data_IF_566691061749
#
_entry.id   IF_566691061749
#
_cell.length_a   1.000
_cell.length_b   1.000
_cell.length_c   1.000
_cell.angle_alpha   90.00
_cell.angle_beta   90.00
_cell.angle_gamma   90.00
#
_symmetry.space_group_name_H-M   'P 1'
#
loop_
_entity.id
_entity.type
_entity.pdbx_description
1 polymer ?
#
# COMPACT_ATOMS: atom_id res chain seq x y z
N UNK A 1 -37.48 16.63 4.50
CA UNK A 1 -37.04 17.33 5.85
C UNK A 1 -37.33 16.09 6.48
N UNK A 2 -36.13 15.39 6.87
CA UNK A 2 -35.91 13.72 7.65
C UNK A 2 -35.50 14.30 9.07
N UNK A 3 -35.66 14.18 10.32
CA UNK A 3 -34.90 14.52 11.46
C UNK A 3 -34.80 12.93 12.20
N UNK A 4 -33.48 12.83 12.33
CA UNK A 4 -33.32 11.59 12.81
C UNK A 4 -33.45 12.54 14.02
N UNK A 5 -33.22 11.11 15.18
CA UNK A 5 -33.86 11.35 16.77
C UNK A 5 -32.04 11.22 17.00
N UNK A 6 -32.09 12.23 18.14
CA UNK A 6 -31.00 12.77 18.99
C UNK A 6 -30.89 12.40 20.33
N UNK A 7 -31.41 10.66 20.46
CA UNK A 7 -31.70 9.96 21.66
C UNK A 7 -30.97 8.86 21.99
N UNK A 8 -29.80 8.26 21.26
CA UNK A 8 -28.84 7.09 21.87
C UNK A 8 -28.06 7.34 22.25
N UNK A 9 -27.06 8.78 22.27
CA UNK A 9 -25.98 8.74 22.28
C UNK A 9 -25.01 8.96 23.94
N UNK A 10 -26.17 8.69 24.83
CA UNK A 10 -25.53 8.92 26.13
C UNK A 10 -25.61 8.10 27.07
N UNK A 11 -26.15 6.73 26.82
CA UNK A 11 -26.39 5.19 27.60
C UNK A 11 -25.00 4.48 27.16
N UNK A 12 -24.21 5.11 26.08
CA UNK A 12 -23.06 3.99 25.45
C UNK A 12 -22.14 4.61 26.55
N UNK A 13 -21.79 6.21 27.38
CA UNK A 13 -20.99 6.39 27.41
C UNK A 13 -20.23 6.09 28.90
N UNK A 14 -21.16 5.16 29.69
CA UNK A 14 -20.57 4.77 31.16
C UNK A 14 -20.43 3.30 30.90
N UNK A 15 -20.56 2.55 29.93
CA UNK A 15 -20.06 1.09 29.97
C UNK A 15 -18.27 1.01 28.91
N UNK A 16 -17.99 2.31 28.57
CA UNK A 16 -16.99 2.14 27.95
C UNK A 16 -15.69 2.16 28.52
N UNK A 17 -15.93 2.89 30.18
CA UNK A 17 -14.93 3.30 30.57
C UNK A 17 -14.02 2.22 31.59
N UNK A 18 -15.24 1.23 31.85
CA UNK A 18 -14.28 0.17 32.58
C UNK A 18 -13.18 -0.85 31.75
N UNK A 19 -13.48 -0.82 30.65
CA UNK A 19 -12.94 -2.07 29.40
C UNK A 19 -11.57 -2.05 29.02
N UNK A 20 -10.83 -0.28 29.13
CA UNK A 20 -9.64 0.46 28.73
C UNK A 20 -8.56 0.13 29.77
N UNK A 21 -8.90 -0.45 31.02
CA UNK A 21 -7.82 -0.21 32.53
C UNK A 21 -6.99 -1.97 31.74
N UNK A 22 -7.70 -2.45 31.24
CA UNK A 22 -6.66 -3.51 30.89
C UNK A 22 -6.61 -4.12 29.66
N UNK A 23 -6.62 -3.31 28.89
CA UNK A 23 -6.08 -3.66 27.57
C UNK A 23 -4.47 -3.14 26.99
N UNK A 24 -3.69 -4.06 27.51
CA UNK A 24 -2.25 -4.54 27.24
C UNK A 24 -1.94 -4.06 26.00
N UNK A 25 -1.21 -2.59 25.74
CA UNK A 25 -1.22 -2.43 24.84
C UNK A 25 -0.12 -2.60 24.09
N UNK A 26 1.25 -3.68 24.47
CA UNK A 26 2.24 -4.09 24.18
C UNK A 26 2.52 -5.41 23.49
N UNK A 27 1.28 -5.74 22.82
CA UNK A 27 1.84 -7.07 22.31
C UNK A 27 2.06 -6.81 20.84
N UNK A 28 1.69 -5.68 20.08
CA UNK A 28 1.61 -5.61 18.83
C UNK A 28 3.16 -4.86 17.65
N UNK A 29 4.25 -5.65 17.50
CA UNK A 29 5.35 -5.22 17.75
C UNK A 29 6.37 -6.25 16.89
N UNK A 30 6.32 -7.63 16.86
CA UNK A 30 7.04 -8.74 16.94
C UNK A 30 6.23 -9.85 15.48
N UNK A 31 5.99 -8.94 14.21
CA UNK A 31 5.56 -10.27 13.14
C UNK A 31 5.86 -9.51 12.51
N UNK A 32 7.07 -8.91 11.75
CA UNK A 32 7.27 -8.94 10.21
C UNK A 32 8.70 -9.02 10.17
N UNK A 33 9.09 -10.22 10.61
CA UNK A 33 10.26 -11.01 9.90
C UNK A 33 9.89 -12.68 8.96
N UNK A 34 9.60 -12.33 8.05
CA UNK A 34 8.86 -12.93 6.84
C UNK A 34 10.65 -12.89 5.54
N UNK A 35 11.43 -14.00 6.11
CA UNK A 35 11.96 -13.73 4.70
C UNK A 35 11.40 -14.49 4.11
N UNK A 36 11.44 -13.83 2.91
CA UNK A 36 10.64 -14.86 1.16
C UNK A 36 12.05 -15.26 1.01
N UNK A 37 12.29 -16.35 0.62
CA UNK A 37 13.28 -17.37 -0.06
C UNK A 37 13.06 -16.79 -1.57
N UNK A 38 14.41 -16.46 -2.30
CA UNK A 38 14.53 -15.78 -3.24
C UNK A 38 14.84 -16.73 -4.07
N UNK A 39 13.60 -17.17 -4.65
CA UNK A 39 13.50 -18.48 -6.03
C UNK A 39 13.38 -17.62 -7.32
N UNK A 40 15.18 -17.95 -7.37
CA UNK A 40 15.19 -17.60 -8.85
C UNK A 40 15.50 -18.49 -9.80
N UNK A 41 14.12 -17.94 -10.56
CA UNK A 41 14.06 -18.76 -11.78
C UNK A 41 15.16 -18.46 -12.92
N UNK A 42 16.02 -18.84 -13.29
CA UNK A 42 17.16 -18.74 -14.30
C UNK A 42 16.54 -19.58 -15.04
N UNK A 43 15.70 -19.06 -16.14
CA UNK A 43 15.50 -20.13 -17.53
C UNK A 43 16.24 -19.16 -18.43
N UNK A 44 17.58 -19.79 -18.06
CA UNK A 44 18.69 -20.01 -19.30
C UNK A 44 18.00 -21.17 -20.23
N UNK A 45 17.55 -20.81 -21.42
CA UNK A 45 17.11 -20.92 -22.29
C UNK A 45 18.55 -20.93 -23.27
N UNK A 46 19.45 -21.93 -23.07
CA UNK A 46 20.65 -22.09 -24.20
C UNK A 46 20.07 -22.81 -25.43
N UNK A 47 19.64 -22.32 -26.31
CA UNK A 47 19.12 -22.98 -27.78
C UNK A 47 20.83 -22.68 -28.08
N UNK A 48 21.65 -24.22 -27.61
CA UNK A 48 22.67 -24.09 -28.49
C UNK A 48 22.14 -25.32 -29.32
N UNK A 49 21.86 -24.96 -30.68
CA UNK A 49 21.37 -25.87 -32.53
C UNK A 49 22.78 -27.03 -32.35
N UNK A 50 22.72 -28.61 -31.93
CA UNK A 50 23.64 -29.23 -31.96
C UNK A 50 24.12 -29.26 -33.77
N UNK A 51 25.59 -28.62 -33.51
CA UNK A 51 26.88 -28.88 -34.04
C UNK A 51 27.06 -30.40 -34.04
N UNK A 52 26.32 -30.77 -35.12
CA UNK A 52 26.77 -32.77 -35.63
C UNK A 52 28.15 -32.43 -36.65
N UNK A 53 29.26 -32.14 -36.21
CA UNK A 53 30.14 -32.00 -37.56
C UNK A 53 30.68 -33.23 -38.11
N UNK A 54 29.92 -34.50 -38.21
CA UNK A 54 30.13 -35.79 -37.80
C UNK A 54 29.52 -37.14 -38.57
N UNK A 55 28.83 -36.62 -39.41
CA UNK A 55 27.55 -37.46 -40.02
C UNK A 55 28.16 -37.57 -41.88
N UNK A 56 28.94 -38.83 -41.98
CA UNK A 56 29.79 -38.97 -43.48
C UNK A 56 28.48 -39.32 -44.00
N UNK A 57 27.33 -39.68 -43.55
CA UNK A 57 26.02 -40.53 -44.44
C UNK A 57 25.06 -39.28 -44.73
N UNK A 58 25.43 -38.12 -44.95
CA UNK A 58 24.75 -37.12 -45.29
C UNK A 58 24.82 -37.25 -46.78
N UNK A 59 23.42 -37.82 -47.30
CA UNK A 59 23.33 -38.07 -48.79
C UNK A 59 22.94 -36.92 -49.71
N UNK A 60 24.58 -36.50 -50.40
CA UNK A 60 24.66 -36.04 -51.36
C UNK A 60 23.55 -36.25 -52.60
N UNK A 61 22.68 -35.65 -52.68
CA UNK A 61 21.52 -35.81 -53.52
C UNK A 61 20.11 -34.76 -53.32
N UNK A 62 20.56 -33.43 -54.10
CA UNK A 62 19.59 -33.04 -54.24
C UNK A 62 19.77 -31.81 -54.89
N UNK A 63 20.25 -32.28 -56.77
CA UNK A 63 19.69 -31.53 -57.77
C UNK A 63 18.80 -31.88 -58.06
N UNK A 64 17.49 -31.41 -57.68
CA UNK A 64 16.11 -31.57 -58.48
C UNK A 64 16.25 -29.69 -58.91
N UNK A 65 16.20 -29.42 -59.96
CA UNK A 65 15.74 -27.86 -60.47
C UNK A 65 14.26 -28.24 -60.11
N UNK A 66 13.58 -27.66 -59.56
CA UNK A 66 12.15 -27.78 -60.32
C UNK A 66 11.87 -27.11 -61.52
N UNK A 67 10.97 -28.21 -61.91
CA UNK A 67 11.04 -28.12 -63.43
C UNK A 67 9.70 -26.23 -63.34
N UNK A 68 9.08 -26.09 -62.13
CA UNK A 68 8.21 -25.32 -61.69
C UNK A 68 8.95 -24.19 -61.04
N UNK A 69 9.68 -23.02 -61.55
CA UNK A 69 10.23 -21.92 -60.77
C UNK A 69 8.83 -21.23 -60.24
N UNK A 70 7.64 -20.91 -61.37
CA UNK A 70 6.32 -20.30 -60.80
C UNK A 70 5.60 -20.55 -59.75
N UNK A 71 5.84 -21.99 -59.71
CA UNK A 71 5.16 -23.16 -58.23
C UNK A 71 6.04 -22.41 -57.06
N UNK A 72 7.11 -22.52 -57.12
CA UNK A 72 7.85 -22.16 -56.00
C UNK A 72 8.29 -20.49 -55.70
N UNK A 73 8.08 -20.01 -56.00
CA UNK A 73 7.82 -18.61 -56.56
C UNK A 73 6.37 -18.41 -55.57
N UNK A 74 5.16 -18.69 -56.50
CA UNK A 74 3.95 -18.62 -55.42
C UNK A 74 3.99 -19.39 -54.32
N UNK A 75 4.57 -20.42 -53.77
CA UNK A 75 4.56 -21.13 -52.52
C UNK A 75 5.27 -20.02 -51.75
N UNK A 76 6.46 -19.71 -51.56
CA UNK A 76 7.08 -18.63 -51.20
C UNK A 76 6.36 -17.42 -50.87
N UNK A 77 5.49 -16.70 -51.80
CA UNK A 77 4.65 -15.68 -51.78
C UNK A 77 3.24 -15.84 -50.97
N UNK A 78 2.83 -17.11 -50.63
CA UNK A 78 1.72 -17.54 -50.18
C UNK A 78 2.16 -18.22 -48.64
N UNK A 79 3.72 -18.44 -47.95
CA UNK A 79 4.26 -18.29 -46.95
C UNK A 79 4.71 -17.07 -46.34
N UNK A 80 4.92 -16.18 -47.10
CA UNK A 80 5.38 -14.82 -46.61
C UNK A 80 4.11 -14.15 -46.19
N UNK A 81 3.34 -14.47 -47.11
CA UNK A 81 1.21 -13.69 -46.56
C UNK A 81 0.87 -14.86 -45.17
N UNK A 82 0.90 -15.70 -45.16
CA UNK A 82 0.51 -16.56 -43.89
C UNK A 82 1.69 -15.93 -42.56
N UNK A 83 2.40 -15.66 -42.90
CA UNK A 83 3.88 -15.28 -41.70
C UNK A 83 3.41 -14.05 -41.03
N UNK A 84 3.20 -13.14 -42.27
CA UNK A 84 2.84 -11.75 -42.21
C UNK A 84 1.31 -11.80 -40.78
N UNK A 85 0.16 -12.01 -41.95
CA UNK A 85 -1.25 -12.44 -40.97
C UNK A 85 -0.89 -12.86 -39.44
N UNK A 86 -0.19 -13.86 -39.40
CA UNK A 86 0.20 -14.91 -37.87
C UNK A 86 0.87 -13.55 -37.15
N UNK A 87 1.96 -12.86 -37.37
CA UNK A 87 2.74 -11.71 -36.79
C UNK A 87 1.85 -10.75 -36.44
N UNK A 88 0.56 -10.10 -37.06
CA UNK A 88 -0.29 -9.62 -36.82
C UNK A 88 -1.70 -9.93 -35.79
N UNK A 89 -1.86 -11.03 -36.15
CA UNK A 89 -2.47 -11.85 -35.38
C UNK A 89 -1.82 -11.46 -33.43
N UNK A 90 -1.33 -12.26 -33.74
CA UNK A 90 0.03 -12.63 -32.81
C UNK A 90 0.04 -10.86 -31.83
N UNK A 91 0.34 -9.97 -32.83
CA UNK A 91 0.53 -8.79 -32.31
C UNK A 91 -0.89 -8.49 -31.40
N UNK A 92 -2.15 -8.25 -32.27
CA UNK A 92 -3.24 -8.04 -32.21
C UNK A 92 -3.52 -8.44 -30.61
N UNK A 93 -3.42 -10.08 -30.17
CA UNK A 93 -3.71 -10.45 -29.08
C UNK A 93 -2.76 -10.12 -28.08
N UNK A 94 -1.82 -9.84 -28.41
CA UNK A 94 -0.67 -9.33 -27.43
C UNK A 94 -0.90 -7.75 -26.68
N UNK A 95 -1.59 -7.14 -27.84
CA UNK A 95 -2.08 -5.51 -27.12
C UNK A 95 -3.13 -5.79 -26.04
N UNK A 96 -4.30 -6.50 -26.81
CA UNK A 96 -5.57 -6.68 -26.35
C UNK A 96 -5.30 -7.47 -24.77
N UNK A 97 -4.44 -8.61 -24.51
CA UNK A 97 -4.00 -8.58 -23.30
C UNK A 97 -3.62 -8.01 -22.58
N UNK A 98 -2.08 -7.21 -22.81
CA UNK A 98 -2.05 -6.18 -22.52
C UNK A 98 -2.33 -5.20 -21.54
N UNK A 99 -3.59 -4.87 -22.64
CA UNK A 99 -4.87 -3.80 -22.00
C UNK A 99 -5.50 -4.05 -21.17
N UNK A 100 -6.05 -5.71 -21.13
CA UNK A 100 -6.59 -6.11 -20.15
C UNK A 100 -5.66 -6.30 -18.61
N UNK A 101 -4.82 -6.40 -18.80
CA UNK A 101 -4.01 -6.69 -18.09
C UNK A 101 -3.43 -5.42 -17.24
N UNK A 102 -3.59 -4.67 -17.58
CA UNK A 102 -3.36 -3.29 -17.57
C UNK A 102 -4.65 -2.72 -16.63
N UNK A 103 -5.85 -2.84 -17.06
CA UNK A 103 -6.66 -2.46 -16.66
C UNK A 103 -7.40 -2.92 -15.03
N UNK A 104 -6.82 -4.53 -15.14
CA UNK A 104 -7.01 -5.03 -13.97
C UNK A 104 -6.29 -4.78 -12.59
N UNK A 105 -5.00 -4.72 -13.17
CA UNK A 105 -4.05 -4.56 -11.88
C UNK A 105 -4.70 -2.37 -11.61
N UNK A 106 -5.25 -1.99 -12.47
CA UNK A 106 -5.65 -0.45 -11.94
C UNK A 106 -6.67 -0.41 -11.36
N UNK A 107 -7.94 -1.31 -11.40
CA UNK A 107 -8.82 -1.49 -10.39
C UNK A 107 -8.36 -1.89 -9.39
N UNK A 108 -6.85 -3.15 -9.47
CA UNK A 108 -6.83 -3.40 -8.29
C UNK A 108 -5.96 -2.27 -7.33
N UNK A 109 -5.15 -1.60 -7.82
CA UNK A 109 -3.89 -0.12 -7.08
C UNK A 109 -4.87 0.66 -6.65
N UNK A 110 -6.04 0.87 -7.41
CA UNK A 110 -6.89 2.20 -7.46
C UNK A 110 -8.00 1.10 -5.95
N UNK A 111 -8.48 0.21 -5.56
CA UNK A 111 -8.87 -0.19 -4.73
C UNK A 111 -7.89 -0.34 -3.30
N UNK A 112 -6.67 -0.52 -3.75
CA UNK A 112 -5.37 -0.49 -2.36
C UNK A 112 -5.22 1.38 -1.69
N UNK A 113 -5.25 2.34 -2.75
CA UNK A 113 -5.43 3.30 -2.34
C UNK A 113 -6.38 3.90 -1.74
N UNK A 114 -7.84 3.47 -1.87
CA UNK A 114 -9.57 3.28 -1.40
C UNK A 114 -8.65 3.39 0.20
N UNK A 115 -8.53 1.45 0.01
CA UNK A 115 -8.20 0.44 1.26
C UNK A 115 -7.10 1.38 2.22
N UNK A 116 -6.42 2.27 1.84
CA UNK A 116 -4.96 2.91 2.80
C UNK A 116 -5.83 3.77 2.94
N UNK A 117 -6.69 4.83 2.31
CA UNK A 117 -7.20 5.96 2.90
C UNK A 117 -8.70 6.07 3.95
N UNK A 118 -8.64 4.72 3.81
CA UNK A 118 -10.14 4.54 4.74
C UNK A 118 -9.26 4.25 6.09
N UNK A 119 -8.88 3.49 5.90
CA UNK A 119 -7.87 2.63 7.26
C UNK A 119 -7.43 4.01 8.24
N UNK A 120 -6.08 4.85 6.93
CA UNK A 120 -5.82 6.05 7.59
C UNK A 120 -6.42 6.82 8.70
N UNK A 121 -8.02 6.91 7.69
CA UNK A 121 -8.94 8.08 8.62
C UNK A 121 -8.97 7.12 9.85
N UNK A 122 -9.61 5.72 9.76
CA UNK A 122 -10.32 5.01 10.71
C UNK A 122 -9.32 5.25 12.00
N UNK A 123 -7.69 5.20 11.40
CA UNK A 123 -6.71 5.55 12.61
C UNK A 123 -6.74 6.86 12.98
N UNK A 124 -6.87 7.94 12.58
CA UNK A 124 -7.24 9.29 12.67
C UNK A 124 -7.59 9.73 13.63
N UNK A 125 -8.94 9.20 13.78
CA UNK A 125 -10.14 9.63 14.07
C UNK A 125 -10.08 8.97 15.96
N UNK A 126 -9.41 7.63 15.96
CA UNK A 126 -9.03 6.86 16.86
C UNK A 126 -7.78 7.60 17.84
N UNK A 127 -6.81 8.24 17.41
CA UNK A 127 -5.43 8.84 18.30
C UNK A 127 -6.01 10.17 18.61
N UNK A 128 -7.04 10.76 17.48
CA UNK A 128 -7.45 12.28 17.55
C UNK A 128 -9.01 12.24 19.01
N UNK A 129 -9.35 11.04 19.31
CA UNK A 129 -10.00 10.80 19.80
C UNK A 129 -9.21 10.64 21.65
N UNK A 130 -8.45 9.84 21.93
CA UNK A 130 -7.73 10.22 22.37
C UNK A 130 -6.86 11.08 22.82
N UNK A 131 -6.63 12.12 21.91
CA UNK A 131 -5.84 13.55 22.56
C UNK A 131 -6.94 14.00 23.05
N UNK A 132 -8.26 14.09 22.41
CA UNK A 132 -9.00 14.82 23.13
C UNK A 132 -9.98 14.18 24.40
N UNK A 133 -9.67 13.54 24.63
CA UNK A 133 -9.76 12.53 26.42
C UNK A 133 -8.53 12.97 27.01
N UNK A 134 -7.70 13.63 26.83
CA UNK A 134 -6.64 13.89 27.13
C UNK A 134 -6.41 14.91 27.67
N UNK A 135 -6.93 16.17 26.70
CA UNK A 135 -7.31 17.30 26.92
C UNK A 135 -8.23 17.68 27.63
N UNK A 136 -9.11 16.81 27.79
CA UNK A 136 -10.27 17.02 28.80
C UNK A 136 -10.01 16.89 30.58
N UNK A 137 -9.17 15.60 30.31
CA UNK A 137 -9.22 15.14 31.67
C UNK A 137 -8.11 16.35 32.34
N UNK A 138 -7.11 16.80 31.48
CA UNK A 138 -5.87 17.74 31.80
C UNK A 138 -6.96 19.01 32.27
N UNK A 139 -7.91 19.41 32.01
CA UNK A 139 -8.93 20.38 31.93
C UNK A 139 -9.65 20.30 33.47
N UNK A 140 -10.24 19.14 33.29
CA UNK A 140 -11.18 18.90 34.45
C UNK A 140 -10.34 18.48 35.81
N UNK A 141 -9.26 18.23 35.88
CA UNK A 141 -8.44 18.03 36.99
C UNK A 141 -7.67 18.95 37.38
N UNK A 142 -8.33 20.13 36.40
CA UNK A 142 -7.15 21.63 36.43
C UNK A 142 -5.53 21.19 37.12
N UNK A 143 -5.22 20.65 36.14
CA UNK A 143 -3.47 20.43 36.64
C UNK A 143 -2.34 21.01 35.75
N UNK A 144 -1.48 21.45 36.40
CA UNK A 144 -0.31 22.66 35.93
C UNK A 144 0.62 21.82 35.66
N UNK A 145 0.91 21.54 34.35
CA UNK A 145 2.46 21.30 33.53
C UNK A 145 2.73 22.51 32.61
N UNK A 146 4.13 22.69 32.88
CA UNK A 146 4.96 24.21 32.25
C UNK A 146 5.03 23.51 30.40
N UNK A 147 4.86 22.43 30.14
CA UNK A 147 5.28 21.91 29.06
C UNK A 147 3.98 21.27 28.13
N UNK A 148 2.72 21.66 28.57
CA UNK A 148 1.70 21.27 28.22
C UNK A 148 1.09 22.05 27.19
N UNK A 149 1.46 23.18 26.96
CA UNK A 149 0.87 23.37 25.23
C UNK A 149 1.94 23.41 24.14
N UNK A 150 3.37 23.09 24.52
CA UNK A 150 4.14 22.58 23.47
C UNK A 150 3.68 21.50 23.19
N UNK A 151 3.64 20.24 23.70
CA UNK A 151 2.90 18.50 23.75
C UNK A 151 1.84 18.86 22.91
N UNK A 152 0.90 19.52 23.24
CA UNK A 152 -0.27 19.64 22.43
C UNK A 152 -0.27 20.40 21.43
N UNK A 153 0.54 21.54 20.97
CA UNK A 153 1.00 22.03 19.57
C UNK A 153 1.97 20.78 18.67
N UNK A 154 2.58 20.04 19.70
CA UNK A 154 3.29 18.87 18.50
C UNK A 154 2.96 17.76 18.54
N UNK A 155 1.32 17.59 18.95
CA UNK A 155 0.55 16.77 18.67
C UNK A 155 -0.43 17.38 17.68
N UNK A 156 -0.84 18.27 17.87
CA UNK A 156 -1.70 19.22 16.48
C UNK A 156 -0.85 19.06 15.31
N UNK A 157 0.43 19.47 15.30
CA UNK A 157 0.91 19.30 13.75
C UNK A 157 1.35 17.86 13.75
N UNK A 158 1.85 17.03 14.56
CA UNK A 158 1.73 15.78 13.54
C UNK A 158 0.32 15.14 13.26
N UNK A 159 -0.79 15.45 14.10
CA UNK A 159 -1.89 15.27 13.23
C UNK A 159 -1.89 16.09 12.31
N UNK A 160 -2.10 17.08 11.82
CA UNK A 160 -2.00 17.86 10.53
C UNK A 160 -0.69 16.82 9.20
N UNK A 161 -0.03 16.53 9.61
CA UNK A 161 1.09 16.11 8.72
C UNK A 161 0.63 14.91 8.29
N UNK A 162 -0.04 13.95 9.42
CA UNK A 162 -0.75 13.05 8.62
C UNK A 162 -1.95 12.97 8.03
N UNK A 163 -3.16 14.08 8.32
CA UNK A 163 -4.11 14.48 7.35
C UNK A 163 -3.48 14.79 6.08
N UNK A 164 -2.64 15.65 5.93
CA UNK A 164 -2.01 16.25 4.53
C UNK A 164 -0.91 14.80 3.92
N UNK A 165 -0.54 13.50 4.53
CA UNK A 165 -0.34 12.57 3.90
C UNK A 165 -1.50 11.67 3.04
N UNK A 166 -2.44 11.87 3.96
CA UNK A 166 -3.66 11.24 3.80
C UNK A 166 -4.65 11.65 2.15
N UNK A 167 -4.46 13.33 2.74
CA UNK A 167 -4.84 14.27 1.07
C UNK A 167 -3.83 13.88 0.12
N UNK A 168 -2.57 13.29 0.08
CA UNK A 168 -1.28 13.08 -1.13
C UNK A 168 -2.00 11.93 -1.65
N UNK A 169 -2.38 11.12 -0.66
CA UNK A 169 -3.09 9.82 -1.13
C UNK A 169 -4.15 9.78 -1.97
N UNK A 170 -4.96 10.35 -1.44
CA UNK A 170 -6.51 10.18 -2.05
C UNK A 170 -6.63 10.54 -3.43
N UNK A 171 -5.66 11.59 -3.79
CA UNK A 171 -5.05 12.22 -5.02
C UNK A 171 -4.41 11.92 -5.78
N UNK A 172 -4.25 10.35 -5.95
CA UNK A 172 -3.21 9.22 -6.59
C UNK A 172 -3.88 8.31 -7.22
N UNK A 173 -4.72 8.99 -8.36
CA UNK A 173 -5.20 7.89 -9.25
C UNK A 173 -4.29 7.04 -10.21
N UNK A 174 -4.39 6.11 -10.52
CA UNK A 174 -3.85 5.12 -11.62
C UNK A 174 -4.51 5.25 -12.92
N UNK A 175 -3.71 5.34 -14.18
CA UNK A 175 -4.57 5.20 -15.18
C UNK A 175 -3.42 4.69 -15.96
N UNK A 176 -4.11 3.77 -16.88
CA UNK A 176 -2.81 2.60 -17.78
C UNK A 176 -2.92 3.58 -19.02
N UNK A 177 -3.95 4.66 -19.29
CA UNK A 177 -3.19 4.96 -20.83
C UNK A 177 -2.35 6.07 -20.77
N UNK A 178 -1.78 6.51 -19.98
CA UNK A 178 -1.41 7.68 -18.78
C UNK A 178 0.16 7.18 -18.64
N UNK A 179 0.34 6.42 -17.81
CA UNK A 179 1.99 5.87 -17.53
C UNK A 179 2.25 4.73 -17.71
N UNK A 180 3.69 4.95 -18.06
CA UNK A 180 4.84 3.76 -18.16
C UNK A 180 4.08 3.47 -16.88
N UNK A 181 4.01 2.12 -16.92
CA UNK A 181 3.66 1.13 -15.37
C UNK A 181 5.12 0.34 -14.94
N UNK A 182 6.43 1.39 -14.76
CA UNK A 182 7.69 0.61 -14.36
C UNK A 182 7.36 0.82 -12.77
N UNK A 183 6.41 1.86 -12.86
CA UNK A 183 6.95 2.16 -11.43
C UNK A 183 6.02 2.64 -10.21
N UNK A 184 4.83 1.99 -10.63
CA UNK A 184 3.47 2.07 -9.90
C UNK A 184 3.69 1.37 -8.52
N UNK A 185 4.46 0.37 -8.70
CA UNK A 185 4.74 -0.76 -7.35
C UNK A 185 5.61 0.24 -6.00
N UNK A 186 6.74 1.14 -6.74
CA UNK A 186 7.42 1.65 -5.55
C UNK A 186 6.31 2.95 -5.53
N UNK A 187 5.52 3.70 -6.23
CA UNK A 187 4.74 4.58 -5.76
C UNK A 187 4.05 4.20 -4.41
N UNK A 188 3.09 3.12 -4.70
CA UNK A 188 1.97 2.46 -3.63
C UNK A 188 2.99 2.16 -2.14
N UNK A 189 4.42 1.30 -2.70
CA UNK A 189 4.79 0.84 -1.80
C UNK A 189 5.39 1.82 -0.43
N UNK A 190 5.69 3.65 -1.30
CA UNK A 190 6.36 4.87 -0.45
C UNK A 190 4.67 5.23 0.36
N UNK A 191 3.90 5.83 -0.43
CA UNK A 191 2.86 5.89 0.25
C UNK A 191 2.32 5.48 1.08
N UNK A 192 2.65 3.92 1.28
CA UNK A 192 1.80 2.80 2.78
C UNK A 192 3.32 3.53 4.04
N UNK A 193 4.64 3.15 2.84
CA UNK A 193 5.17 3.91 4.16
C UNK A 193 5.23 5.61 4.88
N UNK A 194 4.88 6.27 3.80
CA UNK A 194 4.55 7.71 4.26
C UNK A 194 3.28 7.59 5.19
N UNK A 195 1.97 6.98 5.17
CA UNK A 195 1.13 6.77 5.41
C UNK A 195 1.28 6.14 7.64
N UNK A 196 1.95 5.26 7.25
CA UNK A 196 2.50 4.37 8.81
C UNK A 196 3.39 5.10 9.30
N UNK A 197 4.62 5.98 8.45
CA UNK A 197 5.36 6.97 9.86
C UNK A 197 4.72 8.34 10.38
N UNK A 198 3.97 8.75 9.34
CA UNK A 198 3.64 9.57 9.78
C UNK A 198 1.94 9.60 11.10
N UNK A 199 1.33 8.61 10.60
CA UNK A 199 0.55 7.84 11.98
C UNK A 199 1.19 7.66 13.43
N UNK A 200 2.39 7.08 13.36
CA UNK A 200 2.94 6.40 14.22
C UNK A 200 3.63 7.57 14.79
N UNK A 201 3.79 8.59 14.38
CA UNK A 201 4.52 10.53 14.74
C UNK A 201 3.39 10.71 15.42
N UNK A 202 2.13 11.01 14.94
CA UNK A 202 1.20 11.21 15.51
C UNK A 202 0.73 10.55 16.94
N UNK A 203 0.88 9.36 16.67
CA UNK A 203 0.81 8.56 17.90
C UNK A 203 1.65 8.51 19.05
N UNK A 204 2.81 8.88 18.84
CA UNK A 204 4.09 8.80 19.57
C UNK A 204 3.68 10.23 20.54
N UNK A 205 3.41 11.25 19.93
CA UNK A 205 3.38 12.54 20.26
C UNK A 205 1.95 13.04 21.16
N UNK A 206 0.70 11.88 20.77
CA UNK A 206 -0.19 11.62 21.90
C UNK A 206 0.02 10.56 22.90
N UNK A 207 1.14 9.81 23.09
CA UNK A 207 1.70 9.30 24.06
C UNK A 207 2.56 9.98 24.63
N UNK A 208 3.22 10.98 24.36
CA UNK A 208 4.34 11.59 25.42
C UNK A 208 3.06 12.81 25.91
N UNK A 209 2.08 13.21 25.50
CA UNK A 209 0.99 14.29 25.89
C UNK A 209 0.71 13.57 27.03
N UNK A 210 0.03 12.17 27.16
CA UNK A 210 -0.35 11.71 27.87
C UNK A 210 0.68 11.04 29.13
N UNK A 211 1.53 10.73 28.63
CA UNK A 211 2.11 10.67 30.03
C UNK A 211 2.62 11.57 30.99
N UNK A 212 3.07 12.81 30.26
CA UNK A 212 2.92 14.48 30.89
C UNK A 212 1.93 14.31 31.83
N UNK A 213 0.80 14.36 31.31
CA UNK A 213 -0.81 14.63 31.55
C UNK A 213 -0.47 13.79 33.06
N UNK A 214 -0.19 12.47 33.14
CA UNK A 214 -0.54 11.07 33.89
C UNK A 214 0.43 11.85 35.27
N UNK A 215 1.85 12.29 35.01
CA UNK A 215 2.69 12.45 35.98
C UNK A 215 2.16 13.75 36.89
N UNK A 216 1.92 14.70 36.02
CA UNK A 216 1.22 16.06 36.72
C UNK A 216 0.27 15.35 37.52
N UNK A 217 -0.85 14.67 37.12
CA UNK A 217 -1.94 14.14 38.33
C UNK A 217 -1.01 13.26 39.50
N UNK A 218 -0.40 12.30 38.97
CA UNK A 218 0.32 11.96 40.44
C UNK A 218 0.90 12.67 41.07
N UNK A 219 1.68 14.46 40.69
CA UNK A 219 2.36 15.05 41.50
C UNK A 219 0.95 15.69 42.35
N UNK A 220 -0.23 15.83 41.69
CA UNK A 220 -0.58 16.44 42.28
C UNK A 220 -1.89 15.67 43.78
N UNK A 221 -2.08 14.31 43.49
CA UNK A 221 -2.45 13.58 44.84
C UNK A 221 -1.45 13.36 45.86
N UNK A 222 0.17 13.32 45.36
CA UNK A 222 0.82 13.34 46.57
C UNK A 222 0.94 14.45 47.70
N UNK A 223 0.75 15.58 46.91
CA UNK A 223 0.87 16.96 47.70
C UNK A 223 -0.61 17.13 48.43
N UNK A 224 -1.75 16.27 48.25
CA UNK A 224 -3.00 16.36 49.25
C UNK A 224 -3.03 15.54 50.62
N UNK A 225 -2.08 14.64 49.53
CA UNK A 225 -1.70 13.18 51.32
C UNK A 225 -0.97 13.65 52.19
N UNK A 226 -0.04 14.73 51.66
CA UNK A 226 0.95 15.07 52.95
C UNK A 226 0.49 16.06 54.03
N UNK A 227 -0.10 16.69 53.25
CA UNK A 227 -1.02 17.42 54.45
C UNK A 227 -2.14 16.96 55.71
N UNK A 228 -1.40 15.64 56.33
CA UNK A 228 -2.51 15.43 57.68
C UNK A 228 -1.38 15.18 59.05
#
# INVERSE_FOLDING_TARGET
MLKINECDSERTKNAVMKRFANFNWLGLLLALGLSLPATGLQAQASFNPPNDPGNPNAPSSYSSQPANRDEFNKRRAQVMQRMEAIKQNVQQRLQGQREQICQQRQAKINQVFDKLTANAKRNLVVISTVQMRVENFYKDKKLNLANYDQLLQNANNKRQAAEGVFDAIGNVNFNCQEQDGRNVGQNVKEAVQNERQALREYRQAVKDLLVAVKQAAEQKTTNTSGVR
#
